data_IF_154830363207
#
_entry.id   IF_154830363207
#
_cell.length_a   1.000
_cell.length_b   1.000
_cell.length_c   1.000
_cell.angle_alpha   90.00
_cell.angle_beta   90.00
_cell.angle_gamma   90.00
#
_symmetry.space_group_name_H-M   'P 1'
#
loop_
_entity.id
_entity.type
_entity.pdbx_description
1 polymer ?
#
# COMPACT_ATOMS: atom_id res chain seq x y z
N UNK A 1 -8.34 6.29 10.07
CA UNK A 1 -7.78 4.72 9.83
C UNK A 1 -8.22 4.08 10.59
N UNK A 2 -8.18 2.71 10.49
CA UNK A 2 -8.41 1.83 11.62
C UNK A 2 -6.87 1.28 11.96
N UNK A 3 -7.21 0.36 12.69
CA UNK A 3 -5.91 -0.25 13.25
C UNK A 3 -4.89 -1.23 12.53
N UNK A 4 -6.21 -1.67 11.44
CA UNK A 4 -5.02 -2.40 10.25
C UNK A 4 -4.94 -1.59 9.55
N UNK A 5 -4.75 -0.78 9.12
CA UNK A 5 -4.49 0.53 8.05
C UNK A 5 -3.35 1.41 8.76
N UNK A 6 -3.43 1.45 9.93
CA UNK A 6 -2.01 2.36 10.77
C UNK A 6 -0.87 1.40 10.61
N UNK A 7 -1.17 -0.44 11.25
CA UNK A 7 0.26 -1.30 10.66
C UNK A 7 0.43 -1.29 9.28
N UNK A 8 -0.57 -1.50 8.00
CA UNK A 8 -0.08 -1.61 6.80
C UNK A 8 0.64 -0.21 6.39
N UNK A 9 0.27 0.99 7.24
CA UNK A 9 1.09 1.84 6.62
C UNK A 9 2.39 1.92 7.35
N UNK A 10 2.89 1.61 8.56
CA UNK A 10 4.21 1.84 9.36
C UNK A 10 4.39 0.55 8.00
N UNK A 11 4.63 -0.50 8.01
CA UNK A 11 4.77 -1.83 7.52
C UNK A 11 5.36 -1.26 6.17
N UNK A 12 4.71 -0.31 5.56
CA UNK A 12 4.88 -0.03 4.32
C UNK A 12 5.79 1.00 4.07
N UNK A 13 6.23 2.29 4.90
CA UNK A 13 6.49 2.86 5.07
C UNK A 13 8.68 2.60 5.64
N UNK A 14 8.20 1.32 6.56
CA UNK A 14 9.38 0.92 6.77
C UNK A 14 10.11 0.10 5.54
N UNK A 15 9.78 -0.26 4.44
CA UNK A 15 9.86 -0.77 3.40
C UNK A 15 10.12 -0.17 2.33
N UNK A 16 9.85 1.35 2.30
CA UNK A 16 10.07 2.50 1.10
C UNK A 16 11.46 2.23 1.00
N UNK A 17 11.90 2.98 -0.18
CA UNK A 17 12.99 3.24 -0.34
C UNK A 17 12.83 5.02 0.60
N UNK A 18 14.04 5.51 1.13
CA UNK A 18 13.90 6.82 1.93
C UNK A 18 13.61 8.13 0.78
N UNK A 19 13.89 8.01 -0.23
CA UNK A 19 13.56 9.10 -1.24
C UNK A 19 12.21 8.84 -1.64
N UNK A 20 11.73 8.10 -1.35
CA UNK A 20 10.24 7.77 -2.03
C UNK A 20 9.20 7.74 -0.72
N UNK A 21 9.76 8.31 0.11
CA UNK A 21 8.67 8.00 1.95
C UNK A 21 7.75 8.80 1.73
N UNK A 22 7.97 10.46 1.50
CA UNK A 22 6.85 11.13 0.97
C UNK A 22 5.56 10.91 0.24
N UNK A 23 5.74 10.34 -0.98
CA UNK A 23 5.01 9.56 -2.09
C UNK A 23 4.47 8.79 -1.51
N UNK A 24 5.06 7.93 -0.58
CA UNK A 24 4.81 6.50 -0.21
C UNK A 24 3.56 6.65 0.45
N UNK A 25 3.45 7.55 1.34
CA UNK A 25 2.40 8.30 2.60
C UNK A 25 1.08 8.86 1.36
N UNK A 26 1.66 9.52 0.49
CA UNK A 26 -0.08 10.27 -0.50
C UNK A 26 -0.38 8.71 -1.01
N UNK A 27 0.45 8.29 -1.60
CA UNK A 27 -0.11 7.21 -2.01
C UNK A 27 -0.88 5.85 -0.84
N UNK A 28 -1.08 6.12 -0.10
CA UNK A 28 -1.61 5.34 0.78
C UNK A 28 -2.46 5.85 1.84
N UNK A 29 -2.34 7.42 1.92
CA UNK A 29 -3.45 8.13 2.23
C UNK A 29 -4.71 8.32 0.97
N UNK A 30 -4.56 8.37 -0.42
CA UNK A 30 -5.11 8.45 -1.15
C UNK A 30 -6.21 6.50 -1.02
N UNK A 31 -4.97 5.74 -1.30
CA UNK A 31 -6.00 4.13 -1.18
C UNK A 31 -6.67 4.17 0.10
N UNK A 32 -6.44 4.57 1.11
CA UNK A 32 -7.18 4.49 2.59
C UNK A 32 -8.61 5.67 2.24
N UNK A 33 -8.22 6.77 1.56
CA UNK A 33 -9.71 7.36 1.49
C UNK A 33 -10.53 6.63 0.60
N UNK A 34 -9.75 6.45 -0.60
CA UNK A 34 -10.71 5.48 -1.68
C UNK A 34 -11.26 4.14 -0.95
N UNK A 35 -10.75 3.55 -0.24
CA UNK A 35 -11.16 2.35 0.57
C UNK A 35 -12.24 2.72 1.06
N UNK A 36 -12.39 3.86 2.01
CA UNK A 36 -13.15 4.87 2.88
C UNK A 36 -14.62 4.84 1.86
N UNK A 37 -14.67 5.54 0.94
CA UNK A 37 -15.81 5.73 0.09
C UNK A 37 -16.23 4.48 -0.64
N UNK A 38 -15.25 3.26 -1.14
CA UNK A 38 -15.93 1.76 -1.74
C UNK A 38 -15.50 2.40 -3.22
N UNK A 39 -14.76 3.29 -3.11
CA UNK A 39 -13.88 3.07 -4.28
C UNK A 39 -12.84 2.27 -5.08
N UNK A 40 -12.43 0.86 -4.39
CA UNK A 40 -11.76 0.13 -4.53
C UNK A 40 -11.78 -0.84 -5.90
N UNK A 41 -11.45 -0.05 -7.41
CA UNK A 41 -11.81 -0.94 -8.74
C UNK A 41 -10.93 -1.76 -8.43
N UNK A 42 -10.75 -2.86 -9.37
CA UNK A 42 -9.29 -3.38 -10.23
C UNK A 42 -8.40 -2.63 -10.48
N UNK A 43 -8.97 -1.78 -11.52
CA UNK A 43 -7.99 -0.26 -11.93
C UNK A 43 -7.26 0.36 -11.42
N UNK A 44 -8.02 0.67 -9.88
CA UNK A 44 -7.43 1.57 -9.00
C UNK A 44 -6.23 0.61 -8.12
N UNK A 45 -6.48 -0.87 -7.97
CA UNK A 45 -5.69 -1.63 -7.12
C UNK A 45 -4.37 -1.77 -8.10
N UNK A 46 -4.65 -1.78 -9.76
CA UNK A 46 -3.36 -2.04 -10.52
C UNK A 46 -2.70 -0.62 -10.37
N UNK A 47 -3.27 0.85 -10.72
CA UNK A 47 -2.09 1.45 -10.72
C UNK A 47 -1.87 2.00 -9.31
N UNK A 48 -2.17 1.58 -7.87
CA UNK A 48 -1.43 1.73 -6.40
C UNK A 48 -0.82 0.65 -6.31
N UNK A 49 -0.36 -0.63 -6.86
CA UNK A 49 0.39 -1.88 -6.97
C UNK A 49 1.47 -1.55 -8.07
N UNK A 50 1.72 -0.71 -8.96
CA UNK A 50 2.60 -0.30 -9.68
C UNK A 50 3.44 1.05 -9.05
N UNK A 51 2.61 2.33 -8.46
CA UNK A 51 3.32 2.98 -7.64
C UNK A 51 3.88 2.51 -6.55
N UNK A 52 3.75 1.71 -5.43
CA UNK A 52 3.55 0.81 -4.62
C UNK A 52 5.48 0.63 -4.93
N UNK A 53 4.75 -0.46 -5.68
CA UNK A 53 6.16 -1.44 -6.19
C UNK A 53 7.86 -0.57 -6.57
N UNK A 54 7.47 0.35 -7.48
CA UNK A 54 8.55 1.59 -7.39
C UNK A 54 9.00 1.77 -6.62
N UNK A 55 8.05 2.49 -5.05
CA UNK A 55 8.94 2.96 -4.33
C UNK A 55 9.27 2.28 -3.05
N UNK A 56 8.97 1.25 -2.78
CA UNK A 56 9.69 -0.32 -2.18
C UNK A 56 10.96 -0.55 -2.64
N UNK A 57 11.55 -0.87 -1.86
CA UNK A 57 13.12 -1.46 -1.27
C UNK A 57 12.87 -2.61 -2.14
N UNK A 58 13.75 -3.17 -3.01
CA UNK A 58 13.34 -4.23 -4.01
C UNK A 58 13.59 -5.94 -3.10
N UNK A 59 14.71 -5.83 -2.29
CA UNK A 59 13.89 -7.16 -1.06
C UNK A 59 12.51 -7.18 -0.16
N UNK A 60 11.95 -5.96 -0.34
CA UNK A 60 10.68 -5.66 0.29
C UNK A 60 9.46 -6.04 -0.61
N UNK A 61 9.83 -6.27 -2.15
CA UNK A 61 8.74 -6.27 -2.99
C UNK A 61 8.06 -7.71 -2.71
N UNK A 62 8.47 -8.67 -2.37
CA UNK A 62 8.14 -10.14 -2.20
C UNK A 62 7.24 -9.98 -0.39
N UNK A 63 7.84 -9.78 -0.01
CA UNK A 63 7.03 -9.56 1.57
C UNK A 63 5.44 -8.72 1.24
N UNK A 64 6.06 -7.57 0.45
CA UNK A 64 4.91 -6.49 0.30
C UNK A 64 3.49 -7.59 -0.51
N UNK A 65 4.04 -8.07 -1.92
CA UNK A 65 2.99 -8.41 -2.39
C UNK A 65 2.26 -9.97 -1.42
N UNK A 66 3.23 -10.43 -0.52
CA UNK A 66 2.17 -11.89 0.07
C UNK A 66 1.38 -10.62 1.10
N UNK A 67 1.77 -10.01 1.83
CA UNK A 67 0.87 -8.86 2.66
C UNK A 67 -0.26 -8.34 2.17
N UNK A 68 -0.06 -8.03 0.67
CA UNK A 68 -1.52 -7.54 -0.03
C UNK A 68 -2.40 -8.60 -0.64
N UNK A 69 -1.88 -9.89 -0.47
CA UNK A 69 -2.80 -10.77 -0.68
C UNK A 69 -3.25 -11.31 0.09
N UNK A 70 -2.77 -11.36 1.32
CA UNK A 70 -3.63 -11.94 2.53
C UNK A 70 -4.32 -10.74 2.79
N UNK A 71 -4.46 -9.54 3.12
CA UNK A 71 -5.29 -8.71 3.05
C UNK A 71 -6.46 -8.42 2.13
N UNK A 72 -6.28 -9.18 0.67
CA UNK A 72 -7.09 -9.34 0.31
C UNK A 72 -8.48 -10.60 0.15
N UNK A 73 -7.65 -10.99 0.64
CA UNK A 73 -7.78 -13.02 0.95
C UNK A 73 -9.13 -12.83 2.50
N UNK A 74 -8.91 -11.99 3.37
CA UNK A 74 -9.19 -11.99 4.47
C UNK A 74 -10.77 -10.73 4.72
N UNK A 75 -11.38 -10.53 3.03
CA UNK A 75 -12.53 -10.48 3.12
C UNK A 75 -14.13 -11.00 3.51
#
# INVERSE_FOLDING_TARGET
MNAGQVKFYEFMLERSKEEHMEEMKLVLADAFQKAATGGQTPEFFAEFNQKVFSYLKPEAIEEVKQAMAHFQSQK
#
